data_IF_655039483615
#
_entry.id   IF_655039483615
#
_cell.length_a   1.000
_cell.length_b   1.000
_cell.length_c   1.000
_cell.angle_alpha   90.00
_cell.angle_beta   90.00
_cell.angle_gamma   90.00
#
_symmetry.space_group_name_H-M   'P 1'
#
loop_
_entity.id
_entity.type
_entity.pdbx_description
1 polymer ?
#
# COMPACT_ATOMS: atom_id res chain seq x y z
N UNK A 1 -31.41 -21.89 -18.54
CA UNK A 1 -30.39 -21.38 -17.67
C UNK A 1 -30.13 -21.78 -16.14
N UNK A 2 -31.51 -20.67 -15.63
CA UNK A 2 -31.91 -20.60 -14.58
C UNK A 2 -31.68 -21.51 -13.39
N UNK A 3 -31.61 -22.95 -13.91
CA UNK A 3 -31.04 -24.03 -13.00
C UNK A 3 -30.17 -23.65 -12.33
N UNK A 4 -29.02 -23.14 -12.97
CA UNK A 4 -27.49 -23.08 -12.71
C UNK A 4 -27.15 -21.70 -11.95
N UNK A 5 -28.01 -20.51 -11.90
CA UNK A 5 -28.67 -19.73 -10.65
C UNK A 5 -28.99 -19.83 -9.52
N UNK A 6 -29.45 -21.19 -9.11
CA UNK A 6 -30.24 -21.99 -7.89
C UNK A 6 -29.35 -21.34 -6.69
N UNK A 7 -28.02 -21.76 -6.79
CA UNK A 7 -26.65 -21.97 -5.87
C UNK A 7 -26.05 -21.00 -5.67
N UNK A 8 -25.13 -20.66 -4.14
CA UNK A 8 -24.70 -19.75 -3.43
C UNK A 8 -23.61 -20.01 -2.96
N UNK A 9 -22.61 -19.19 -3.30
CA UNK A 9 -21.19 -19.75 -2.92
C UNK A 9 -20.71 -18.13 -2.83
N UNK A 10 -20.21 -17.76 -1.04
CA UNK A 10 -19.81 -16.98 -0.54
C UNK A 10 -18.55 -16.51 -0.89
N UNK A 11 -17.73 -17.54 -1.22
CA UNK A 11 -16.12 -17.50 -1.73
C UNK A 11 -15.97 -18.91 -2.15
N UNK A 12 -15.42 -18.82 -3.94
CA UNK A 12 -15.58 -20.64 -3.89
C UNK A 12 -14.04 -20.37 -3.64
N UNK A 13 -12.73 -19.88 -3.50
CA UNK A 13 -11.53 -20.23 -2.62
C UNK A 13 -11.37 -20.83 -1.51
N UNK A 14 -12.49 -21.19 -0.69
CA UNK A 14 -13.21 -21.31 0.40
C UNK A 14 -13.09 -22.81 0.21
N UNK A 15 -13.59 -23.86 -1.06
CA UNK A 15 -14.54 -24.79 -1.03
C UNK A 15 -13.59 -25.47 -1.54
N UNK A 16 -12.71 -26.27 -0.29
CA UNK A 16 -11.94 -27.26 -1.05
C UNK A 16 -12.12 -28.90 -2.32
N UNK A 17 -13.54 -28.54 -2.65
CA UNK A 17 -13.69 -29.52 -3.96
C UNK A 17 -13.77 -28.48 -5.40
N UNK A 18 -13.46 -27.15 -5.26
CA UNK A 18 -13.42 -26.23 -6.02
C UNK A 18 -11.61 -25.94 -6.14
N UNK A 19 -10.62 -25.80 -5.23
CA UNK A 19 -9.35 -25.55 -4.95
C UNK A 19 -8.05 -26.65 -6.05
N UNK A 20 -7.73 -25.74 -6.89
CA UNK A 20 -6.41 -26.29 -7.55
C UNK A 20 -7.13 -27.82 -8.40
N UNK A 21 -8.54 -27.69 -8.97
CA UNK A 21 -9.03 -28.45 -9.73
C UNK A 21 -8.91 -28.65 -11.43
N UNK A 22 -9.24 -29.70 -11.79
CA UNK A 22 -9.23 -29.19 -13.29
C UNK A 22 -10.43 -28.77 -13.54
N UNK A 23 -11.20 -28.29 -14.82
CA UNK A 23 -12.56 -28.06 -14.99
C UNK A 23 -14.06 -28.92 -14.79
N UNK A 24 -13.51 -30.60 -15.60
CA UNK A 24 -14.51 -31.28 -15.18
C UNK A 24 -14.89 -31.53 -13.70
N UNK A 25 -14.05 -31.63 -12.68
CA UNK A 25 -14.32 -31.60 -11.38
C UNK A 25 -14.64 -30.39 -10.75
N UNK A 26 -14.76 -29.17 -11.05
CA UNK A 26 -15.03 -27.30 -10.96
C UNK A 26 -16.60 -27.95 -11.23
N UNK A 27 -16.96 -28.29 -12.65
CA UNK A 27 -18.02 -28.32 -13.22
C UNK A 27 -18.83 -29.16 -12.19
N UNK A 28 -18.66 -30.42 -12.49
CA UNK A 28 -19.62 -31.47 -12.09
C UNK A 28 -19.83 -31.26 -10.34
N UNK A 29 -19.07 -30.56 -9.82
CA UNK A 29 -19.24 -30.10 -9.01
C UNK A 29 -20.10 -28.46 -8.71
N UNK A 30 -20.60 -27.85 -9.56
CA UNK A 30 -20.77 -27.00 -9.44
C UNK A 30 -22.45 -27.32 -10.18
N UNK A 31 -22.93 -28.41 -10.98
CA UNK A 31 -23.55 -28.52 -12.19
C UNK A 31 -25.50 -28.57 -10.91
N UNK A 32 -26.04 -28.01 -11.56
CA UNK A 32 -27.69 -28.43 -11.20
C UNK A 32 -27.97 -29.98 -11.08
N UNK A 33 -29.04 -30.73 -10.32
CA UNK A 33 -28.87 -31.69 -10.80
C UNK A 33 -29.49 -32.00 -12.48
N UNK A 34 -29.50 -32.79 -12.64
CA UNK A 34 -29.68 -32.92 -13.97
C UNK A 34 -29.34 -32.93 -14.88
N UNK A 35 -28.34 -31.87 -14.96
CA UNK A 35 -27.38 -31.46 -15.67
C UNK A 35 -26.10 -32.58 -16.08
N UNK A 36 -25.38 -32.94 -17.10
CA UNK A 36 -24.66 -33.44 -17.67
C UNK A 36 -23.43 -32.50 -18.44
N UNK A 37 -22.05 -32.64 -18.36
CA UNK A 37 -20.64 -32.06 -18.64
C UNK A 37 -20.21 -33.15 -19.49
N UNK A 38 -19.42 -32.20 -20.72
CA UNK A 38 -19.06 -33.24 -21.82
C UNK A 38 -17.88 -32.87 -21.92
N UNK A 39 -16.61 -33.07 -22.60
CA UNK A 39 -15.97 -32.45 -23.29
C UNK A 39 -14.41 -31.47 -22.39
N UNK A 40 -15.05 -32.19 -20.56
CA UNK A 40 -14.13 -31.53 -19.83
C UNK A 40 -12.38 -31.66 -20.24
N UNK A 41 -12.05 -33.43 -20.74
CA UNK A 41 -10.89 -33.60 -21.53
C UNK A 41 -10.14 -32.44 -22.15
N UNK A 42 -10.44 -31.50 -22.72
CA UNK A 42 -9.86 -30.47 -23.77
C UNK A 42 -9.24 -29.43 -22.78
N UNK A 43 -8.89 -29.73 -21.19
CA UNK A 43 -8.00 -28.51 -20.73
C UNK A 43 -7.91 -30.08 -19.55
N UNK A 44 -6.46 -29.86 -19.53
CA UNK A 44 -5.88 -30.92 -18.25
C UNK A 44 -5.18 -29.95 -17.41
N UNK A 45 -5.08 -28.34 -17.40
CA UNK A 45 -4.57 -27.75 -16.30
C UNK A 45 -6.04 -27.66 -14.87
N UNK A 46 -4.85 -27.22 -13.72
CA UNK A 46 -5.46 -27.49 -12.43
C UNK A 46 -5.43 -26.18 -12.20
N UNK A 47 -6.84 -25.38 -12.32
CA UNK A 47 -7.14 -23.85 -11.45
C UNK A 47 -7.99 -24.14 -10.35
N UNK A 48 -8.11 -22.67 -9.33
CA UNK A 48 -9.16 -22.33 -8.48
C UNK A 48 -10.05 -21.66 -9.51
N UNK A 49 -11.26 -21.59 -9.62
CA UNK A 49 -12.33 -20.54 -10.23
C UNK A 49 -12.42 -19.64 -9.16
N UNK A 50 -11.67 -18.61 -8.30
CA UNK A 50 -11.72 -17.98 -7.58
C UNK A 50 -12.87 -16.38 -7.63
N UNK A 51 -13.89 -16.51 -7.06
CA UNK A 51 -15.31 -15.82 -6.62
C UNK A 51 -15.34 -15.51 -5.92
N UNK A 52 -16.12 -14.49 -5.22
CA UNK A 52 -17.04 -14.19 -4.33
C UNK A 52 -18.30 -13.63 -4.57
N UNK A 53 -19.24 -13.85 -3.86
CA UNK A 53 -20.56 -13.44 -3.60
C UNK A 53 -21.50 -13.89 -5.01
N UNK A 54 -21.39 -15.39 -5.55
CA UNK A 54 -21.42 -15.68 -6.57
C UNK A 54 -22.77 -16.61 -6.76
N UNK A 55 -23.21 -17.21 -7.49
CA UNK A 55 -23.93 -18.56 -8.28
C UNK A 55 -23.28 -19.23 -9.05
N UNK A 56 -23.88 -20.54 -9.16
CA UNK A 56 -23.30 -21.67 -9.99
C UNK A 56 -23.14 -21.00 -11.75
N UNK A 57 -23.83 -20.34 -12.30
CA UNK A 57 -23.89 -19.86 -13.48
C UNK A 57 -22.80 -18.60 -13.39
N UNK A 58 -21.98 -18.47 -12.57
CA UNK A 58 -21.31 -17.26 -12.10
C UNK A 58 -19.70 -17.62 -12.09
N UNK A 59 -19.68 -19.27 -11.32
CA UNK A 59 -18.42 -19.98 -11.28
C UNK A 59 -18.46 -20.55 -12.72
N UNK A 60 -19.43 -21.07 -13.35
CA UNK A 60 -19.60 -21.69 -14.77
C UNK A 60 -19.18 -20.31 -15.65
N UNK A 61 -19.08 -19.15 -15.76
CA UNK A 61 -19.06 -18.29 -16.49
C UNK A 61 -17.35 -17.94 -15.91
N UNK A 62 -16.70 -18.17 -14.76
CA UNK A 62 -15.29 -18.07 -14.33
C UNK A 62 -15.17 -18.90 -14.77
N UNK A 63 -15.19 -20.23 -15.32
CA UNK A 63 -14.32 -21.25 -15.64
C UNK A 63 -13.96 -21.27 -16.82
N UNK A 64 -15.30 -20.36 -17.71
CA UNK A 64 -14.63 -20.05 -19.31
C UNK A 64 -13.47 -19.24 -19.50
N UNK A 65 -12.73 -18.23 -18.45
CA UNK A 65 -12.12 -17.35 -18.39
C UNK A 65 -10.56 -18.32 -17.88
N UNK A 66 -10.80 -18.90 -16.52
CA UNK A 66 -9.69 -19.28 -15.89
C UNK A 66 -8.86 -20.99 -16.67
N UNK A 67 -9.99 -21.50 -17.37
CA UNK A 67 -9.39 -22.38 -18.10
C UNK A 67 -9.33 -22.56 -19.76
N UNK A 68 -9.35 -21.13 -20.29
CA UNK A 68 -9.20 -20.55 -21.90
C UNK A 68 -10.05 -21.80 -22.65
N UNK A 69 -11.72 -21.51 -22.20
CA UNK A 69 -12.41 -22.83 -22.83
C UNK A 69 -13.71 -22.21 -23.26
N UNK A 70 -14.79 -22.52 -24.13
CA UNK A 70 -15.84 -22.48 -24.31
C UNK A 70 -16.99 -23.47 -24.24
N UNK A 71 -18.58 -22.74 -23.98
CA UNK A 71 -19.37 -23.48 -23.87
C UNK A 71 -20.55 -24.15 -24.93
N UNK A 72 -21.04 -25.18 -25.00
CA UNK A 72 -22.39 -25.10 -25.38
C UNK A 72 -23.38 -25.81 -24.59
N UNK A 73 -24.46 -25.37 -24.85
CA UNK A 73 -25.55 -25.38 -24.32
C UNK A 73 -26.28 -26.05 -24.62
N UNK A 74 -26.74 -27.33 -24.23
CA UNK A 74 -28.64 -28.00 -24.62
C UNK A 74 -29.31 -27.55 -23.55
N UNK A 75 -30.12 -26.60 -23.00
CA UNK A 75 -30.91 -26.37 -22.11
C UNK A 75 -31.82 -27.56 -22.23
N UNK A 76 -32.32 -27.65 -23.48
CA UNK A 76 -33.45 -28.82 -23.58
C UNK A 76 -32.79 -30.14 -22.93
N UNK A 77 -31.74 -30.74 -23.67
CA UNK A 77 -31.05 -32.11 -22.81
C UNK A 77 -30.44 -31.92 -21.38
N UNK A 78 -30.30 -30.56 -21.16
CA UNK A 78 -29.55 -30.28 -20.21
C UNK A 78 -28.27 -30.35 -19.80
N UNK A 79 -27.50 -30.56 -21.23
CA UNK A 79 -26.07 -30.55 -21.39
C UNK A 79 -25.01 -29.50 -21.40
N UNK A 80 -23.92 -29.62 -21.39
CA UNK A 80 -22.70 -28.63 -21.06
C UNK A 80 -21.46 -28.96 -21.97
N UNK A 81 -21.04 -28.94 -22.78
CA UNK A 81 -20.39 -29.35 -23.40
C UNK A 81 -19.05 -28.66 -23.42
N UNK A 82 -17.89 -28.90 -22.81
CA UNK A 82 -16.91 -27.90 -23.25
C UNK A 82 -15.97 -27.93 -23.98
N UNK A 83 -16.07 -26.70 -24.60
CA UNK A 83 -15.14 -26.42 -25.82
C UNK A 83 -13.80 -26.18 -25.88
N UNK A 84 -12.87 -26.55 -26.97
CA UNK A 84 -11.85 -25.80 -26.99
C UNK A 84 -11.79 -25.06 -27.79
N UNK A 85 -11.66 -23.48 -27.44
CA UNK A 85 -11.87 -22.55 -28.47
C UNK A 85 -10.56 -22.31 -29.61
N UNK A 86 -9.32 -23.18 -29.68
CA UNK A 86 -8.61 -23.34 -30.60
C UNK A 86 -8.56 -24.58 -31.64
N UNK A 87 -9.34 -25.65 -31.02
CA UNK A 87 -9.64 -26.35 -31.95
C UNK A 87 -10.82 -26.03 -32.77
N UNK A 88 -10.12 -26.02 -34.32
CA UNK A 88 -11.21 -26.23 -35.48
C UNK A 88 -11.36 -27.06 -36.32
N UNK A 89 -12.15 -27.98 -36.35
CA UNK A 89 -12.37 -28.70 -37.28
C UNK A 89 -12.55 -28.11 -38.90
N UNK A 90 -12.24 -28.82 -39.50
CA UNK A 90 -12.49 -28.54 -41.19
C UNK A 90 -13.38 -29.45 -41.26
N UNK A 91 -14.49 -28.71 -41.99
CA UNK A 91 -15.91 -29.88 -42.25
C UNK A 91 -16.08 -29.65 -43.58
N UNK A 92 -14.87 -28.57 -44.57
CA UNK A 92 -15.45 -28.78 -45.86
C UNK A 92 -16.58 -28.02 -46.10
N UNK A 93 -16.54 -26.69 -45.06
CA UNK A 93 -17.87 -26.30 -46.02
C UNK A 93 -17.34 -25.28 -46.72
N UNK A 94 -18.22 -24.88 -48.08
CA UNK A 94 -17.97 -23.81 -48.70
C UNK A 94 -18.72 -22.66 -48.74
N UNK A 95 -18.40 -21.62 -48.84
CA UNK A 95 -19.60 -20.40 -48.74
C UNK A 95 -18.68 -19.69 -50.27
N UNK A 96 -19.37 -19.39 -50.83
CA UNK A 96 -18.64 -18.87 -52.65
C UNK A 96 -20.28 -18.48 -53.36
N UNK A 97 -19.78 -17.24 -54.04
CA UNK A 97 -20.54 -16.63 -54.72
C UNK A 97 -21.07 -17.28 -55.90
N UNK A 98 -20.84 -18.75 -56.36
CA UNK A 98 -21.19 -19.58 -57.42
C UNK A 98 -22.13 -20.74 -56.51
N UNK A 99 -22.26 -20.98 -55.34
CA UNK A 99 -22.49 -21.92 -54.96
C UNK A 99 -23.83 -21.52 -54.40
N UNK A 100 -23.72 -20.56 -52.60
CA UNK A 100 -24.54 -20.74 -51.94
C UNK A 100 -24.34 -19.17 -51.29
N UNK A 101 -23.69 -18.20 -51.49
CA UNK A 101 -23.50 -17.13 -51.37
C UNK A 101 -24.66 -15.93 -52.29
N UNK A 102 -25.15 -15.15 -51.43
CA UNK A 102 -25.61 -13.94 -52.01
C UNK A 102 -25.32 -12.34 -52.44
N UNK A 103 -24.55 -12.47 -50.95
CA UNK A 103 -24.12 -10.70 -50.35
C UNK A 103 -22.84 -11.28 -49.03
N UNK A 104 -22.22 -10.54 -49.40
CA UNK A 104 -21.27 -10.05 -48.34
C UNK A 104 -20.57 -8.78 -47.63
N UNK A 105 -20.81 -8.46 -46.57
CA UNK A 105 -19.94 -7.48 -46.24
C UNK A 105 -18.61 -7.40 -45.31
N UNK A 106 -18.14 -6.68 -45.98
CA UNK A 106 -16.73 -6.84 -45.16
C UNK A 106 -16.22 -5.87 -44.72
N UNK A 107 -15.81 -6.23 -42.99
CA UNK A 107 -15.25 -5.41 -42.27
C UNK A 107 -13.67 -5.79 -41.46
N UNK A 108 -12.69 -4.62 -42.33
CA UNK A 108 -11.45 -4.59 -42.00
C UNK A 108 -10.91 -3.76 -40.57
N UNK A 109 -10.23 -4.92 -39.99
CA UNK A 109 -9.02 -4.61 -38.72
C UNK A 109 -8.27 -3.94 -38.92
N UNK A 110 -7.60 -2.76 -38.65
CA UNK A 110 -6.74 -2.29 -39.12
C UNK A 110 -5.06 -2.91 -39.11
N UNK A 111 -4.95 -4.25 -38.36
CA UNK A 111 -3.81 -4.76 -38.15
C UNK A 111 -3.25 -5.29 -39.51
N UNK A 112 -2.52 -4.84 -40.22
CA UNK A 112 -1.51 -5.03 -40.90
C UNK A 112 -1.10 -6.31 -41.60
N UNK A 113 -1.49 -6.81 -42.76
CA UNK A 113 -0.77 -8.07 -43.23
C UNK A 113 0.82 -8.63 -42.98
N UNK A 114 1.25 -9.27 -42.30
CA UNK A 114 2.54 -9.89 -41.87
C UNK A 114 2.63 -11.39 -42.68
N UNK A 115 3.84 -11.04 -43.45
CA UNK A 115 4.17 -11.91 -44.24
C UNK A 115 5.46 -12.36 -43.85
N UNK A 116 6.74 -12.31 -42.93
CA UNK A 116 7.36 -12.33 -42.21
C UNK A 116 7.77 -12.45 -41.13
N UNK A 117 7.64 -13.55 -39.84
CA UNK A 117 8.18 -13.06 -38.50
C UNK A 117 9.02 -13.71 -37.97
N UNK A 118 9.68 -12.72 -37.20
CA UNK A 118 10.98 -13.04 -36.27
C UNK A 118 10.56 -13.55 -35.31
N UNK A 119 11.44 -14.48 -34.56
CA UNK A 119 10.84 -15.42 -33.26
C UNK A 119 12.14 -15.20 -31.94
N UNK A 120 11.85 -15.08 -30.97
CA UNK A 120 12.69 -14.49 -29.74
C UNK A 120 12.13 -14.85 -28.66
N UNK A 121 13.42 -16.34 -27.71
CA UNK A 121 12.64 -16.44 -26.61
C UNK A 121 13.56 -16.22 -25.35
N UNK A 122 13.89 -16.51 -24.22
CA UNK A 122 14.43 -15.79 -23.51
C UNK A 122 16.13 -16.23 -23.73
N UNK A 123 17.33 -15.54 -23.22
CA UNK A 123 18.40 -15.15 -23.80
C UNK A 123 18.61 -14.80 -25.25
N UNK A 124 17.62 -14.03 -25.81
CA UNK A 124 17.89 -14.35 -27.43
C UNK A 124 17.44 -15.29 -28.08
N UNK A 125 17.07 -16.53 -27.24
CA UNK A 125 17.24 -18.10 -28.23
C UNK A 125 16.05 -17.57 -29.13
N UNK A 126 16.58 -18.15 -30.57
CA UNK A 126 15.59 -18.46 -31.85
C UNK A 126 16.18 -19.86 -32.29
N UNK A 127 15.08 -19.99 -33.59
CA UNK A 127 15.43 -21.35 -33.87
C UNK A 127 16.66 -21.28 -35.50
N UNK A 128 17.51 -20.34 -35.52
CA UNK A 128 18.25 -19.97 -37.00
C UNK A 128 18.51 -21.70 -37.20
N UNK A 129 19.17 -22.19 -36.06
CA UNK A 129 20.50 -23.09 -36.26
C UNK A 129 19.41 -24.50 -36.85
N UNK A 130 18.21 -24.83 -36.29
CA UNK A 130 17.35 -25.52 -37.05
C UNK A 130 16.37 -25.35 -37.87
N UNK A 131 16.40 -23.97 -38.37
CA UNK A 131 15.80 -23.34 -39.88
C UNK A 131 16.63 -22.47 -40.76
N UNK A 132 17.52 -23.27 -41.46
CA UNK A 132 18.40 -23.19 -42.21
C UNK A 132 19.22 -21.60 -42.32
N UNK A 133 19.56 -21.50 -40.90
CA UNK A 133 19.89 -20.46 -40.34
C UNK A 133 19.05 -19.02 -40.84
N UNK A 134 18.03 -18.74 -40.55
CA UNK A 134 16.67 -17.61 -40.89
C UNK A 134 16.35 -17.84 -39.37
N UNK A 135 16.32 -16.62 -38.20
CA UNK A 135 15.74 -16.70 -37.41
C UNK A 135 13.93 -15.85 -37.60
N UNK A 136 13.93 -16.12 -38.55
CA UNK A 136 12.64 -16.00 -38.89
C UNK A 136 11.64 -16.93 -40.15
N UNK A 137 10.14 -16.74 -39.73
CA UNK A 137 9.30 -17.49 -40.56
C UNK A 137 9.02 -17.31 -41.55
N UNK A 138 8.61 -17.45 -42.93
CA UNK A 138 7.75 -16.89 -44.11
C UNK A 138 7.00 -17.37 -44.25
N UNK A 139 5.96 -16.68 -44.89
CA UNK A 139 4.26 -16.81 -45.31
C UNK A 139 4.66 -18.06 -46.87
N UNK A 140 3.96 -19.30 -46.34
CA UNK A 140 3.95 -20.05 -47.89
C UNK A 140 3.17 -19.73 -48.63
N UNK A 141 3.41 -19.51 -50.10
CA UNK A 141 3.04 -19.30 -51.05
C UNK A 141 2.74 -17.44 -51.53
N UNK A 142 2.95 -16.94 -50.55
CA UNK A 142 3.21 -15.49 -50.75
C UNK A 142 4.15 -15.00 -51.93
N UNK A 143 4.13 -14.24 -53.13
CA UNK A 143 4.41 -13.93 -54.35
C UNK A 143 4.46 -12.56 -54.14
N UNK A 144 4.68 -11.91 -52.84
CA UNK A 144 4.83 -9.96 -52.74
C UNK A 144 6.35 -9.83 -51.60
N UNK A 145 6.34 -8.78 -51.73
CA UNK A 145 7.18 -7.94 -50.59
C UNK A 145 7.02 -8.74 -49.17
N UNK A 146 8.19 -9.13 -48.54
CA UNK A 146 7.97 -9.36 -47.10
C UNK A 146 7.71 -8.58 -46.39
N UNK A 147 6.26 -8.29 -45.66
CA UNK A 147 5.87 -7.68 -44.50
C UNK A 147 6.50 -8.15 -43.26
N UNK A 148 7.26 -7.44 -42.30
CA UNK A 148 7.75 -8.03 -41.31
C UNK A 148 7.71 -7.79 -39.87
N UNK A 149 7.33 -8.51 -39.00
CA UNK A 149 7.54 -8.27 -37.60
C UNK A 149 8.09 -8.87 -36.59
N UNK A 150 7.98 -8.60 -35.05
CA UNK A 150 8.61 -9.48 -34.27
C UNK A 150 7.93 -10.02 -33.39
N UNK A 151 8.26 -11.55 -32.86
CA UNK A 151 7.45 -11.89 -31.82
C UNK A 151 8.57 -12.35 -30.74
N UNK A 152 8.41 -11.92 -29.45
CA UNK A 152 9.53 -11.82 -28.43
C UNK A 152 8.31 -12.64 -26.85
N UNK A 153 8.99 -13.66 -26.69
CA UNK A 153 8.32 -14.28 -25.29
C UNK A 153 9.51 -15.32 -24.59
N UNK A 154 9.51 -14.40 -23.57
CA UNK A 154 10.64 -15.19 -22.71
C UNK A 154 10.64 -16.08 -21.41
N UNK A 155 9.13 -16.59 -22.03
CA UNK A 155 8.97 -18.15 -21.21
C UNK A 155 9.28 -19.32 -22.35
N UNK A 156 9.99 -18.91 -23.81
CA UNK A 156 10.60 -20.12 -24.58
C UNK A 156 11.56 -20.21 -24.34
N UNK A 157 12.35 -21.17 -23.23
CA UNK A 157 13.41 -22.16 -23.28
C UNK A 157 13.82 -23.33 -24.29
N UNK A 158 13.15 -23.75 -25.00
CA UNK A 158 13.03 -24.42 -26.26
C UNK A 158 12.92 -24.18 -27.88
N UNK A 159 13.90 -24.16 -28.37
CA UNK A 159 13.92 -23.90 -29.89
C UNK A 159 12.74 -24.06 -30.79
N UNK A 160 12.73 -26.08 -30.75
CA UNK A 160 11.95 -26.55 -31.39
C UNK A 160 10.09 -26.38 -31.18
N UNK A 161 9.77 -25.93 -29.96
CA UNK A 161 8.85 -25.25 -29.30
C UNK A 161 8.32 -23.36 -29.73
N UNK A 162 9.58 -22.79 -30.24
CA UNK A 162 9.60 -21.49 -30.35
C UNK A 162 9.20 -21.67 -31.54
N UNK A 163 9.74 -22.48 -32.83
CA UNK A 163 9.60 -22.54 -34.22
C UNK A 163 8.42 -22.90 -34.29
N UNK A 164 7.51 -24.27 -33.90
CA UNK A 164 6.32 -24.90 -33.74
C UNK A 164 5.25 -23.68 -33.85
N UNK A 165 5.13 -23.33 -32.26
CA UNK A 165 4.39 -21.90 -32.35
C UNK A 165 4.18 -21.02 -33.07
N UNK A 166 5.83 -20.11 -33.53
CA UNK A 166 6.12 -19.27 -34.56
C UNK A 166 5.23 -19.45 -35.92
N UNK A 167 5.40 -20.87 -36.19
CA UNK A 167 4.75 -21.13 -37.32
C UNK A 167 3.01 -20.58 -37.62
N UNK A 168 2.97 -21.20 -36.05
CA UNK A 168 0.98 -20.93 -35.76
C UNK A 168 0.82 -19.72 -36.05
N UNK A 169 1.61 -18.60 -35.29
CA UNK A 169 1.72 -16.95 -34.78
C UNK A 169 1.50 -16.02 -36.50
N UNK A 170 2.43 -16.57 -37.21
CA UNK A 170 2.72 -16.34 -38.26
C UNK A 170 1.43 -16.58 -38.82
N UNK A 171 0.84 -17.79 -39.22
CA UNK A 171 -0.12 -18.19 -39.68
C UNK A 171 -1.74 -17.29 -39.17
N UNK A 172 -1.42 -16.82 -38.05
CA UNK A 172 -2.51 -15.76 -37.13
C UNK A 172 -2.00 -14.88 -38.04
N UNK A 173 -0.87 -14.03 -37.50
CA UNK A 173 -0.89 -12.54 -38.38
C UNK A 173 -0.56 -11.94 -39.89
N UNK A 174 -0.92 -13.43 -40.91
CA UNK A 174 -0.84 -13.29 -42.30
C UNK A 174 -1.65 -13.19 -42.95
N UNK A 175 -2.70 -13.34 -41.61
CA UNK A 175 -4.74 -13.28 -42.44
C UNK A 175 -4.88 -11.84 -42.76
N UNK A 176 -5.28 -11.13 -43.57
CA UNK A 176 -5.69 -10.05 -43.42
C UNK A 176 -6.94 -10.32 -42.52
N UNK A 177 -6.70 -9.26 -41.22
CA UNK A 177 -7.58 -9.13 -40.27
C UNK A 177 -9.21 -8.78 -40.87
N UNK A 178 -10.01 -9.64 -40.93
CA UNK A 178 -10.99 -9.74 -41.05
C UNK A 178 -12.43 -10.35 -41.14
N UNK A 179 -13.61 -9.61 -40.85
CA UNK A 179 -14.78 -10.13 -40.28
C UNK A 179 -15.79 -9.87 -41.51
N UNK A 180 -16.50 -11.16 -41.99
CA UNK A 180 -16.97 -11.04 -42.73
C UNK A 180 -18.18 -11.75 -42.31
N UNK A 181 -19.30 -11.04 -43.10
CA UNK A 181 -21.08 -11.11 -42.52
C UNK A 181 -21.32 -11.31 -44.30
N UNK A 182 -21.97 -12.74 -44.07
CA UNK A 182 -22.18 -13.40 -45.46
C UNK A 182 -24.08 -13.81 -45.34
N UNK A 183 -24.34 -12.90 -46.47
CA UNK A 183 -26.16 -14.04 -46.59
C UNK A 183 -25.93 -14.49 -47.41
N UNK A 184 -26.27 -15.93 -47.08
CA UNK A 184 -26.39 -17.83 -47.83
C UNK A 184 -27.53 -18.15 -47.57
N UNK A 185 -27.64 -19.09 -48.43
CA UNK A 185 -28.51 -19.93 -48.53
C UNK A 185 -28.21 -21.35 -47.95
N UNK A 186 -28.49 -21.70 -46.36
CA UNK A 186 -28.68 -22.69 -46.12
C UNK A 186 -28.54 -24.36 -47.02
N UNK A 187 -28.37 -24.27 -47.95
CA UNK A 187 -28.27 -26.05 -48.76
C UNK A 187 -28.62 -26.89 -48.37
N UNK A 188 -27.87 -27.00 -46.87
CA UNK A 188 -28.03 -28.46 -46.08
C UNK A 188 -29.42 -28.30 -45.57
N UNK A 189 -30.11 -27.32 -45.50
CA UNK A 189 -31.65 -27.10 -44.80
C UNK A 189 -33.25 -27.17 -46.03
N UNK A 190 -32.45 -27.15 -47.39
CA UNK A 190 -33.41 -27.05 -48.31
C UNK A 190 -32.92 -28.69 -48.92
N UNK A 191 -31.92 -29.22 -48.70
CA UNK A 191 -31.72 -30.63 -49.67
C UNK A 191 -30.86 -31.39 -48.82
N UNK A 192 -31.14 -32.88 -48.74
CA UNK A 192 -30.39 -33.83 -47.95
C UNK A 192 -28.91 -34.26 -48.58
N UNK A 193 -28.63 -33.69 -49.94
CA UNK A 193 -27.44 -34.21 -50.99
C UNK A 193 -26.67 -33.13 -50.25
N UNK A 194 -27.04 -31.98 -49.69
CA UNK A 194 -26.02 -30.86 -49.44
C UNK A 194 -26.15 -30.70 -48.09
N UNK A 195 -26.12 -31.51 -46.99
CA UNK A 195 -25.96 -32.35 -45.77
C UNK A 195 -24.72 -31.83 -45.29
N UNK A 196 -23.79 -32.07 -46.25
CA UNK A 196 -21.79 -32.17 -45.79
C UNK A 196 -21.47 -30.13 -45.78
N UNK A 197 -22.47 -29.80 -46.13
CA UNK A 197 -22.43 -28.22 -45.72
C UNK A 197 -23.52 -27.27 -44.93
N UNK A 198 -23.55 -28.32 -43.98
CA UNK A 198 -24.20 -27.93 -43.03
C UNK A 198 -23.18 -26.94 -42.29
N UNK A 199 -23.96 -25.80 -41.91
CA UNK A 199 -22.96 -24.80 -41.02
C UNK A 199 -23.44 -24.80 -39.64
N UNK A 200 -21.73 -24.89 -38.79
CA UNK A 200 -22.36 -25.00 -37.42
C UNK A 200 -21.19 -23.84 -36.92
N UNK A 201 -21.30 -23.63 -35.77
CA UNK A 201 -20.62 -22.38 -34.97
C UNK A 201 -19.69 -22.99 -34.90
N UNK A 202 -18.20 -22.40 -34.87
CA UNK A 202 -16.77 -22.13 -34.40
C UNK A 202 -15.93 -23.34 -35.17
N UNK A 203 -16.83 -23.93 -36.78
CA UNK A 203 -16.16 -24.67 -37.66
C UNK A 203 -15.48 -24.03 -38.77
N UNK A 204 -14.86 -24.74 -39.35
CA UNK A 204 -14.18 -24.06 -40.79
C UNK A 204 -14.90 -23.70 -41.67
N UNK A 205 -15.07 -22.68 -42.24
CA UNK A 205 -15.61 -22.50 -43.72
C UNK A 205 -14.61 -21.97 -45.05
N UNK A 206 -14.33 -22.54 -45.89
CA UNK A 206 -13.77 -22.44 -46.79
C UNK A 206 -14.19 -21.09 -47.78
N UNK A 207 -14.07 -19.55 -48.09
CA UNK A 207 -14.28 -18.71 -48.53
C UNK A 207 -14.04 -17.49 -49.58
N UNK A 208 -14.37 -17.93 -51.04
CA UNK A 208 -13.72 -17.72 -51.26
C UNK A 208 -13.77 -16.17 -51.85
N UNK A 209 -13.87 -15.10 -51.75
CA UNK A 209 -13.79 -14.03 -51.35
C UNK A 209 -12.91 -12.92 -52.56
N UNK A 210 -12.06 -13.35 -53.16
CA UNK A 210 -11.09 -13.01 -54.61
C UNK A 210 -10.41 -14.07 -55.08
N UNK A 211 -11.42 -14.47 -56.14
CA UNK A 211 -11.06 -15.82 -57.17
C UNK A 211 -9.82 -15.28 -57.98
N UNK A 212 -9.40 -14.10 -58.35
CA UNK A 212 -8.73 -13.45 -59.56
C UNK A 212 -6.94 -13.39 -58.56
N UNK A 213 -6.93 -13.32 -57.08
CA UNK A 213 -5.87 -13.41 -56.03
C UNK A 213 -5.84 -14.97 -55.47
N UNK A 214 -6.56 -15.78 -55.61
CA UNK A 214 -6.35 -17.20 -55.39
C UNK A 214 -5.87 -17.53 -53.66
N UNK A 215 -6.72 -16.49 -53.19
CA UNK A 215 -6.36 -16.03 -51.26
C UNK A 215 -7.68 -16.87 -51.16
N UNK A 216 -7.74 -17.81 -50.89
CA UNK A 216 -8.14 -18.84 -49.80
C UNK A 216 -7.57 -18.86 -48.44
N UNK A 217 -8.64 -18.25 -47.38
CA UNK A 217 -8.63 -17.95 -46.19
C UNK A 217 -9.38 -18.74 -45.57
N UNK A 218 -9.00 -19.74 -44.62
CA UNK A 218 -9.75 -20.24 -43.91
C UNK A 218 -10.52 -19.90 -42.59
N UNK A 219 -12.20 -19.37 -42.67
CA UNK A 219 -12.16 -18.44 -41.63
C UNK A 219 -13.02 -19.13 -40.40
N UNK A 220 -13.17 -19.03 -39.61
CA UNK A 220 -13.74 -19.37 -38.61
C UNK A 220 -15.29 -18.58 -38.42
N UNK A 221 -16.45 -19.72 -38.21
CA UNK A 221 -17.71 -19.56 -37.73
C UNK A 221 -17.88 -18.70 -37.03
N UNK A 222 -18.35 -17.73 -36.46
CA UNK A 222 -18.17 -17.48 -35.03
C UNK A 222 -19.72 -16.51 -35.13
N UNK A 223 -20.54 -16.68 -35.59
CA UNK A 223 -22.09 -15.98 -35.52
C UNK A 223 -22.89 -16.92 -36.81
N UNK A 224 -24.00 -17.16 -36.15
CA UNK A 224 -24.98 -17.69 -37.59
C UNK A 224 -26.50 -17.13 -36.75
N UNK A 225 -27.08 -16.30 -37.80
CA UNK A 225 -28.74 -16.08 -37.22
C UNK A 225 -29.47 -17.02 -38.72
N UNK A 226 -30.00 -17.48 -37.85
CA UNK A 226 -31.26 -18.14 -38.81
C UNK A 226 -32.74 -17.88 -38.93
N UNK A 227 -32.93 -17.35 -40.01
CA UNK A 227 -34.27 -16.87 -39.95
C UNK A 227 -35.39 -17.99 -40.48
N UNK A 228 -35.98 -18.37 -39.08
CA UNK A 228 -36.58 -19.55 -39.04
C UNK A 228 -38.17 -19.84 -39.50
N UNK A 229 -38.62 -18.60 -39.77
CA UNK A 229 -39.77 -18.13 -40.60
C UNK A 229 -39.49 -18.08 -42.51
N UNK A 230 -38.39 -18.14 -42.38
CA UNK A 230 -37.89 -18.13 -43.60
C UNK A 230 -38.49 -19.41 -45.05
N UNK A 231 -39.23 -19.79 -45.41
CA UNK A 231 -39.36 -20.79 -45.74
C UNK A 231 -38.32 -21.87 -46.52
N UNK A 232 -37.71 -20.12 -47.90
CA UNK A 232 -36.95 -20.66 -48.49
C UNK A 232 -35.40 -20.74 -48.23
N UNK A 233 -35.24 -20.60 -46.92
CA UNK A 233 -34.12 -20.59 -46.36
C UNK A 233 -32.68 -20.28 -46.79
N UNK A 234 -33.27 -18.96 -47.28
CA UNK A 234 -32.36 -18.07 -48.22
C UNK A 234 -32.10 -16.33 -47.78
N UNK A 235 -32.02 -15.87 -46.70
CA UNK A 235 -31.70 -15.34 -45.75
C UNK A 235 -30.70 -15.10 -44.82
N UNK A 236 -30.44 -16.72 -44.49
CA UNK A 236 -29.13 -17.26 -43.40
C UNK A 236 -28.18 -16.24 -43.47
N UNK A 237 -27.42 -15.57 -42.23
CA UNK A 237 -26.19 -14.88 -42.65
C UNK A 237 -25.58 -15.78 -41.32
N UNK A 238 -24.34 -15.80 -41.78
CA UNK A 238 -23.43 -16.35 -40.99
C UNK A 238 -22.00 -14.83 -41.16
N UNK A 239 -21.31 -14.98 -39.70
CA UNK A 239 -20.20 -14.20 -39.24
C UNK A 239 -19.14 -14.85 -39.38
N UNK A 240 -17.92 -14.52 -40.58
CA UNK A 240 -16.93 -15.59 -40.61
C UNK A 240 -15.81 -14.40 -39.91
N UNK A 241 -15.16 -15.30 -39.40
CA UNK A 241 -13.49 -14.72 -38.46
C UNK A 241 -12.48 -15.23 -38.76
N UNK A 242 -11.56 -14.48 -38.93
CA UNK A 242 -10.05 -15.12 -38.80
C UNK A 242 -9.23 -14.58 -37.59
N UNK A 243 -9.96 -13.80 -36.48
CA UNK A 243 -9.52 -13.34 -35.19
C UNK A 243 -9.52 -14.35 -34.36
N UNK A 244 -8.36 -14.67 -33.34
CA UNK A 244 -8.65 -16.08 -32.29
C UNK A 244 -9.18 -15.72 -31.13
N UNK A 245 -9.07 -14.16 -30.96
CA UNK A 245 -9.52 -13.73 -29.54
C UNK A 245 -10.06 -12.63 -29.71
N UNK A 246 -10.40 -11.91 -30.31
CA UNK A 246 -11.85 -10.21 -30.07
C UNK A 246 -12.92 -10.57 -30.19
N UNK A 247 -13.57 -11.95 -30.00
CA UNK A 247 -14.65 -12.14 -30.20
C UNK A 247 -15.62 -11.68 -29.18
N UNK A 248 -15.43 -11.68 -28.02
CA UNK A 248 -15.48 -10.77 -27.07
C UNK A 248 -15.78 -9.65 -27.29
N UNK A 249 -14.57 -8.37 -27.51
CA UNK A 249 -14.72 -7.43 -28.33
C UNK A 249 -15.82 -6.73 -29.16
N UNK A 250 -15.51 -7.54 -30.28
CA UNK A 250 -17.03 -7.69 -30.95
C UNK A 250 -18.28 -7.77 -30.42
N UNK A 251 -18.46 -8.66 -30.13
CA UNK A 251 -19.88 -9.30 -29.38
C UNK A 251 -20.42 -8.16 -28.51
N UNK A 252 -19.21 -7.56 -27.42
CA UNK A 252 -19.67 -6.53 -26.67
C UNK A 252 -19.91 -5.00 -27.34
N UNK A 253 -19.42 -4.95 -28.54
CA UNK A 253 -19.78 -3.74 -29.34
C UNK A 253 -20.85 -3.93 -30.08
N UNK A 254 -21.69 -4.56 -30.00
CA UNK A 254 -22.56 -4.57 -30.99
C UNK A 254 -23.89 -5.07 -29.66
N UNK A 255 -23.84 -4.97 -28.28
CA UNK A 255 -24.38 -5.47 -27.17
C UNK A 255 -24.67 -4.08 -26.65
N UNK A 256 -24.12 -3.06 -26.63
CA UNK A 256 -24.38 -2.05 -25.64
C UNK A 256 -25.36 -1.26 -25.56
N UNK A 257 -26.57 -2.04 -24.82
CA UNK A 257 -27.28 -1.49 -24.02
C UNK A 257 -27.19 -2.60 -22.77
N UNK A 258 -26.49 -2.99 -21.87
CA UNK A 258 -26.16 -3.35 -20.61
C UNK A 258 -24.65 -3.65 -19.97
N UNK A 259 -24.18 -2.66 -19.15
CA UNK A 259 -22.99 -2.87 -17.53
C UNK A 259 -22.07 -2.61 -18.32
N UNK A 260 -21.19 -1.76 -18.48
CA UNK A 260 -19.56 -1.19 -18.30
C UNK A 260 -18.99 -1.27 -17.10
N UNK A 261 -19.16 -2.31 -16.29
CA UNK A 261 -18.60 -2.35 -14.89
C UNK A 261 -17.84 -4.04 -15.22
N UNK A 262 -17.63 -4.65 -15.84
CA UNK A 262 -17.08 -6.25 -15.46
C UNK A 262 -15.35 -6.30 -16.34
N UNK A 263 -14.87 -5.82 -17.24
CA UNK A 263 -13.98 -5.59 -17.81
C UNK A 263 -12.47 -5.33 -17.27
N UNK A 264 -12.79 -4.18 -16.96
CA UNK A 264 -11.71 -3.29 -16.43
C UNK A 264 -11.59 -3.14 -14.42
N UNK A 265 -12.79 -3.67 -13.94
CA UNK A 265 -12.72 -4.68 -12.66
C UNK A 265 -11.85 -5.32 -12.43
N UNK A 266 -12.12 -6.28 -13.63
CA UNK A 266 -11.30 -7.75 -13.07
C UNK A 266 -9.78 -8.03 -13.42
N UNK A 267 -8.77 -6.97 -14.39
CA UNK A 267 -8.05 -6.57 -14.42
C UNK A 267 -7.25 -6.02 -13.07
N UNK A 268 -7.93 -4.84 -12.41
CA UNK A 268 -7.91 -4.28 -11.60
C UNK A 268 -8.02 -5.34 -10.30
N UNK A 269 -8.64 -6.04 -9.97
CA UNK A 269 -8.88 -7.16 -9.19
C UNK A 269 -7.88 -8.15 -8.87
N UNK A 270 -7.57 -8.91 -10.35
CA UNK A 270 -6.66 -9.51 -10.01
C UNK A 270 -5.28 -9.13 -10.16
N UNK A 271 -5.00 -7.72 -10.57
CA UNK A 271 -3.70 -6.92 -9.85
C UNK A 271 -3.80 -6.41 -8.44
N UNK A 272 -4.85 -6.14 -7.59
CA UNK A 272 -5.05 -5.56 -6.47
C UNK A 272 -4.70 -7.43 -5.43
N UNK A 273 -5.20 -8.18 -5.97
CA UNK A 273 -5.41 -9.47 -5.84
C UNK A 273 -3.93 -9.95 -5.56
N UNK A 274 -3.43 -10.29 -6.46
CA UNK A 274 -1.76 -10.71 -6.52
C UNK A 274 -1.20 -9.94 -6.03
N UNK A 275 -1.46 -8.49 -5.87
CA UNK A 275 -0.26 -7.79 -5.11
C UNK A 275 -0.77 -8.03 -3.76
N UNK A 276 -1.81 -7.95 -3.03
CA UNK A 276 -2.30 -8.04 -2.41
C UNK A 276 -2.05 -9.42 -1.58
N UNK A 277 -1.94 -10.35 -2.25
CA UNK A 277 -1.32 -11.98 -1.87
C UNK A 277 0.46 -11.92 -1.78
N UNK A 278 0.89 -10.65 -2.96
CA UNK A 278 2.22 -10.36 -2.89
C UNK A 278 2.16 -9.82 -1.40
N UNK A 279 1.67 -8.88 -1.26
CA UNK A 279 1.65 -7.89 0.13
C UNK A 279 1.33 -9.01 1.67
N UNK A 280 0.60 -10.14 1.11
CA UNK A 280 0.35 -10.98 2.33
C UNK A 280 1.54 -11.88 2.39
N UNK A 281 1.98 -12.44 1.35
CA UNK A 281 3.12 -13.10 1.69
C UNK A 281 4.50 -12.68 1.70
N UNK A 282 4.76 -11.32 2.04
CA UNK A 282 5.85 -10.51 1.76
C UNK A 282 5.03 -10.10 3.16
N UNK A 283 3.86 -10.03 4.08
CA UNK A 283 3.41 -9.85 4.96
C UNK A 283 3.38 -11.39 6.21
N UNK A 284 3.59 -12.34 5.38
CA UNK A 284 3.63 -14.01 5.89
C UNK A 284 5.62 -13.72 5.78
N UNK A 285 5.91 -13.50 5.09
CA UNK A 285 7.22 -13.36 5.10
C UNK A 285 8.19 -12.07 6.04
N UNK A 286 7.29 -11.19 6.02
CA UNK A 286 7.59 -10.33 7.23
C UNK A 286 7.26 -10.60 8.44
N UNK A 287 5.98 -11.47 8.76
CA UNK A 287 5.05 -12.06 9.59
C UNK A 287 6.32 -13.02 10.26
N UNK A 288 7.51 -13.88 9.32
CA UNK A 288 8.16 -15.09 10.07
C UNK A 288 9.34 -14.24 9.97
N UNK A 289 9.69 -12.99 9.66
CA UNK A 289 10.43 -11.90 10.10
C UNK A 289 9.85 -11.30 10.72
N UNK A 290 8.98 -11.26 11.94
CA UNK A 290 8.73 -10.62 13.13
C UNK A 290 9.99 -11.95 14.00
N UNK A 291 11.19 -11.26 14.05
CA UNK A 291 11.80 -11.65 14.63
C UNK A 291 11.30 -10.90 16.16
N UNK A 292 10.69 -12.24 17.00
CA UNK A 292 10.50 -12.17 18.13
C UNK A 292 11.94 -12.52 19.15
N UNK A 293 12.54 -11.13 18.67
CA UNK A 293 13.76 -10.67 19.37
C UNK A 293 13.01 -10.74 21.56
N UNK A 294 13.14 -11.56 21.92
CA UNK A 294 13.29 -11.73 23.44
C UNK A 294 13.33 -10.32 23.73
N UNK A 295 13.06 -9.71 25.27
CA UNK A 295 13.14 -8.51 25.94
C UNK A 295 14.70 -8.13 25.64
N UNK A 296 15.47 -8.96 26.18
CA UNK A 296 17.21 -9.07 26.22
C UNK A 296 17.69 -8.34 25.04
N UNK A 297 17.06 -9.28 23.71
CA UNK A 297 17.59 -8.92 22.37
C UNK A 297 17.26 -7.31 21.89
N UNK A 298 16.20 -7.05 21.94
CA UNK A 298 16.26 -5.76 21.66
C UNK A 298 16.81 -4.73 22.08
N UNK A 299 17.22 -4.64 24.06
CA UNK A 299 17.96 -3.96 24.60
C UNK A 299 19.41 -4.33 23.86
N UNK A 300 19.97 -5.22 23.53
CA UNK A 300 20.90 -5.38 23.61
C UNK A 300 21.24 -4.60 21.52
N UNK A 301 20.37 -4.88 21.04
CA UNK A 301 20.18 -4.17 19.08
C UNK A 301 20.58 -3.03 19.61
N UNK A 302 19.42 -2.25 20.08
CA UNK A 302 19.47 -0.94 20.79
C UNK A 302 21.12 0.00 21.18
N UNK A 303 21.43 -1.02 22.58
CA UNK A 303 22.73 -0.72 23.22
C UNK A 303 23.74 -0.75 22.07
N UNK A 304 23.75 -1.44 21.20
CA UNK A 304 24.99 -1.77 19.99
C UNK A 304 24.37 -0.43 18.87
N UNK A 305 23.82 0.38 18.26
CA UNK A 305 23.34 0.83 17.60
C UNK A 305 24.05 2.53 18.45
N UNK A 306 23.42 2.44 19.58
CA UNK A 306 23.92 3.52 20.26
C UNK A 306 25.27 3.77 20.46
N UNK A 307 25.90 2.60 21.35
CA UNK A 307 27.22 2.75 20.76
C UNK A 307 27.84 3.03 19.41
N UNK A 308 27.79 2.49 18.44
CA UNK A 308 28.37 2.79 16.82
C UNK A 308 27.83 4.70 16.63
N UNK A 309 26.83 5.63 17.04
CA UNK A 309 26.70 6.55 17.30
C UNK A 309 25.13 6.82 16.55
N UNK A 310 24.48 5.90 16.30
CA UNK A 310 23.41 5.78 15.77
C UNK A 310 22.40 6.22 16.79
N UNK A 311 21.30 6.77 16.38
CA UNK A 311 19.97 7.80 17.84
C UNK A 311 18.98 6.58 17.63
N UNK A 312 18.10 6.56 18.60
CA UNK A 312 16.73 5.92 18.57
C UNK A 312 16.02 7.35 18.66
N UNK A 313 15.52 7.40 17.40
CA UNK A 313 14.49 8.89 17.18
C UNK A 313 12.60 8.10 17.07
N UNK A 314 12.27 8.69 17.93
CA UNK A 314 11.18 9.30 18.27
C UNK A 314 10.57 10.48 18.66
N UNK A 315 8.93 10.59 17.71
CA UNK A 315 8.92 12.09 17.30
C UNK A 315 8.96 12.84 18.93
N UNK A 316 9.08 12.27 19.68
CA UNK A 316 9.19 13.17 21.41
C UNK A 316 10.27 12.96 21.83
N UNK A 317 11.23 11.56 21.73
CA UNK A 317 12.19 11.34 22.43
C UNK A 317 13.72 11.30 21.64
N UNK A 318 14.56 11.69 21.57
CA UNK A 318 15.87 11.40 20.93
C UNK A 318 17.05 10.59 21.59
N UNK A 319 17.56 9.66 21.57
CA UNK A 319 19.02 9.69 22.08
C UNK A 319 20.00 9.15 21.08
N UNK A 320 21.04 10.39 21.48
CA UNK A 320 22.00 9.70 20.27
C UNK A 320 23.44 10.89 21.42
N UNK A 321 24.52 10.89 20.60
CA UNK A 321 25.96 11.03 21.27
C UNK A 321 25.95 12.40 21.64
N UNK A 322 25.00 13.16 21.48
CA UNK A 322 24.68 14.24 22.70
C UNK A 322 23.95 14.08 24.03
N UNK A 323 22.99 12.54 23.55
CA UNK A 323 22.92 12.52 24.92
C UNK A 323 20.81 12.34 24.72
N UNK A 324 20.36 12.69 25.78
CA UNK A 324 18.60 12.69 25.78
C UNK A 324 18.06 14.15 25.31
N UNK A 325 17.61 14.11 24.48
CA UNK A 325 16.67 15.37 23.74
C UNK A 325 15.38 14.48 23.78
N UNK A 326 14.46 15.88 24.68
CA UNK A 326 13.14 15.69 24.70
C UNK A 326 12.28 16.33 23.75
N UNK A 327 11.31 16.15 23.19
CA UNK A 327 10.88 17.03 22.60
C UNK A 327 9.54 17.04 22.63
N UNK A 328 8.38 18.20 23.42
CA UNK A 328 7.10 18.54 23.73
C UNK A 328 6.87 17.14 24.61
N UNK A 329 7.75 16.26 25.21
CA UNK A 329 7.35 15.31 26.19
C UNK A 329 7.64 15.94 27.59
N UNK A 330 7.32 15.98 28.90
CA UNK A 330 8.28 16.25 29.94
C UNK A 330 9.15 14.82 30.76
N UNK A 331 10.21 15.24 31.26
CA UNK A 331 10.61 14.44 31.93
C UNK A 331 9.52 14.55 32.93
N UNK A 332 9.54 12.61 33.39
CA UNK A 332 8.90 12.30 34.95
C UNK A 332 9.85 11.10 35.11
N UNK A 333 9.87 11.78 37.14
CA UNK A 333 10.67 10.56 37.43
C UNK A 333 9.53 10.56 38.72
N UNK A 334 9.14 9.29 38.94
CA UNK A 334 8.48 8.59 39.93
C UNK A 334 9.85 7.94 41.60
N UNK A 335 9.38 8.39 42.74
CA UNK A 335 9.63 7.65 43.81
C UNK A 335 8.97 6.40 44.02
N UNK A 336 9.54 5.41 44.64
CA UNK A 336 9.19 4.07 45.20
C UNK A 336 7.69 4.24 45.67
N UNK A 337 7.00 5.24 46.07
CA UNK A 337 5.72 5.34 46.76
C UNK A 337 4.89 6.05 45.69
N UNK A 338 5.26 6.10 44.03
CA UNK A 338 4.70 6.61 42.99
C UNK A 338 4.75 8.07 42.76
N UNK A 339 4.80 8.84 43.85
CA UNK A 339 5.05 10.34 43.74
C UNK A 339 5.70 11.03 42.71
N UNK A 340 5.91 12.17 42.30
CA UNK A 340 6.53 12.76 41.01
C UNK A 340 7.64 13.47 41.59
N UNK A 341 8.89 13.57 41.54
CA UNK A 341 9.81 14.17 42.09
C UNK A 341 10.90 14.64 41.18
N UNK A 342 10.99 14.37 40.09
CA UNK A 342 11.22 15.03 38.82
C UNK A 342 10.67 15.51 37.06
N UNK A 343 10.40 16.51 36.90
CA UNK A 343 9.53 17.08 36.35
C UNK A 343 9.71 17.94 35.06
N UNK A 344 9.31 18.54 34.20
CA UNK A 344 8.73 19.51 33.67
C UNK A 344 7.44 20.16 33.75
N UNK A 345 7.19 20.91 34.71
CA UNK A 345 5.73 21.45 34.62
C UNK A 345 5.11 21.88 32.96
N UNK A 346 3.78 21.33 32.86
CA UNK A 346 3.73 22.32 31.31
C UNK A 346 3.01 23.54 31.48
N UNK A 347 2.43 24.24 32.67
CA UNK A 347 1.93 25.66 32.53
C UNK A 347 2.90 26.48 32.78
N UNK A 348 3.69 25.95 33.67
CA UNK A 348 5.09 27.29 33.87
C UNK A 348 6.46 27.03 32.90
N UNK A 349 6.27 25.80 32.49
CA UNK A 349 7.59 25.33 31.93
C UNK A 349 8.84 25.45 32.06
N UNK A 350 9.00 25.14 33.59
CA UNK A 350 9.86 25.19 34.47
C UNK A 350 10.20 23.44 34.90
N UNK A 351 11.50 23.17 35.06
CA UNK A 351 12.05 22.40 35.69
C UNK A 351 11.75 22.41 37.29
N UNK A 352 11.09 21.00 37.87
CA UNK A 352 10.87 20.74 38.89
C UNK A 352 11.16 19.75 39.91
N UNK A 353 11.88 20.05 41.52
CA UNK A 353 12.17 18.89 41.88
C UNK A 353 11.61 18.83 43.15
N UNK A 354 11.41 17.99 43.84
CA UNK A 354 10.65 17.77 44.98
C UNK A 354 10.96 16.97 45.75
N UNK A 355 12.15 16.99 45.88
CA UNK A 355 13.50 16.47 46.67
C UNK A 355 14.45 17.41 47.37
N UNK A 356 15.59 17.29 47.73
CA UNK A 356 16.49 17.71 48.10
C UNK A 356 17.29 17.53 47.09
N UNK A 357 18.33 18.66 46.68
CA UNK A 357 19.59 18.48 45.97
C UNK A 357 20.74 18.77 46.78
N UNK A 358 21.56 18.06 46.79
CA UNK A 358 22.98 18.36 47.12
C UNK A 358 23.89 17.99 46.32
N UNK A 359 24.86 18.93 46.43
CA UNK A 359 25.66 19.27 45.53
C UNK A 359 26.62 20.25 46.03
N UNK A 360 27.98 20.57 45.90
CA UNK A 360 29.36 21.17 46.48
C UNK A 360 28.49 22.33 46.10
N UNK A 361 28.54 22.78 45.33
CA UNK A 361 28.08 24.39 44.94
C UNK A 361 27.37 23.98 43.74
N UNK A 362 26.09 24.90 44.07
CA UNK A 362 24.27 25.08 43.54
C UNK A 362 24.38 26.97 42.87
N UNK A 363 24.88 27.07 41.63
CA UNK A 363 24.94 28.31 40.87
C UNK A 363 22.95 28.40 40.27
N UNK A 364 22.52 29.69 40.81
CA UNK A 364 21.46 29.92 40.30
C UNK A 364 21.49 31.86 39.97
N UNK A 365 20.41 32.34 39.29
CA UNK A 365 20.59 33.62 38.69
C UNK A 365 19.29 34.08 40.58
N UNK A 366 18.64 33.18 40.76
CA UNK A 366 17.73 33.32 41.70
C UNK A 366 17.53 32.18 42.90
N UNK A 367 17.75 32.73 44.32
CA UNK A 367 17.43 31.68 45.03
C UNK A 367 16.32 32.29 46.12
N UNK A 368 15.17 31.62 45.36
CA UNK A 368 13.57 32.20 46.15
C UNK A 368 13.29 30.93 47.40
N UNK A 369 13.34 31.33 48.16
CA UNK A 369 13.02 29.91 49.31
C UNK A 369 13.22 30.50 50.70
N UNK A 370 12.16 30.21 51.87
CA UNK A 370 11.80 30.35 52.70
C UNK A 370 12.94 30.94 54.02
N UNK A 371 14.20 29.95 54.22
CA UNK A 371 15.14 29.92 54.82
C UNK A 371 16.35 29.43 54.02
N UNK A 372 17.67 30.34 53.77
CA UNK A 372 19.15 30.30 53.21
C UNK A 372 19.93 29.75 54.83
N UNK A 373 20.30 28.62 54.71
CA UNK A 373 20.96 28.50 55.70
C UNK A 373 22.07 28.21 55.27
N UNK A 374 23.56 28.80 55.68
CA UNK A 374 25.42 28.79 55.42
C UNK A 374 25.73 28.75 56.36
N UNK A 375 26.76 27.99 56.61
CA UNK A 375 27.69 27.51 57.65
C UNK A 375 28.95 29.30 57.43
N UNK A 376 29.16 29.40 56.18
CA UNK A 376 29.79 30.54 55.32
C UNK A 376 29.23 30.86 54.17
N UNK A 377 29.91 32.05 53.79
CA UNK A 377 29.67 32.36 52.41
C UNK A 377 29.41 34.12 52.27
N UNK A 378 29.49 34.42 51.17
CA UNK A 378 29.24 35.99 50.59
C UNK A 378 27.58 36.46 49.76
N UNK A 379 27.08 37.46 50.40
CA UNK A 379 26.19 38.00 49.47
C UNK A 379 26.19 39.14 49.24
N UNK A 380 25.99 39.43 48.21
CA UNK A 380 26.37 40.48 47.70
C UNK A 380 28.04 41.48 48.23
N UNK A 381 28.39 41.20 48.52
CA UNK A 381 29.73 41.39 49.17
C UNK A 381 30.16 41.41 50.73
N UNK A 382 29.15 41.18 51.64
CA UNK A 382 29.06 40.78 52.80
C UNK A 382 29.16 39.31 52.77
N UNK A 383 30.59 38.98 53.61
CA UNK A 383 30.63 37.91 54.33
C UNK A 383 29.70 37.14 55.51
N UNK A 384 29.35 36.14 55.60
CA UNK A 384 28.76 35.52 56.62
C UNK A 384 29.68 34.43 57.45
N UNK A 385 29.59 34.51 58.66
CA UNK A 385 30.28 33.60 58.89
C UNK A 385 29.61 33.55 60.82
N UNK A 386 30.29 32.37 61.55
CA UNK A 386 29.56 31.86 62.79
C UNK A 386 29.33 33.18 63.51
N UNK A 387 29.68 34.35 63.62
CA UNK A 387 30.12 35.55 64.10
C UNK A 387 29.24 36.66 63.70
N UNK A 388 28.58 36.19 62.41
CA UNK A 388 27.40 37.29 62.07
C UNK A 388 27.60 37.63 60.98
N UNK A 389 27.21 38.76 60.05
CA UNK A 389 27.10 39.50 58.49
C UNK A 389 28.45 40.75 58.75
N UNK A 390 29.13 40.47 57.78
CA UNK A 390 30.09 41.89 57.70
C UNK A 390 30.51 41.91 56.18
N UNK A 391 31.07 43.39 55.56
CA UNK A 391 31.06 44.22 54.70
C UNK A 391 32.17 45.41 54.81
N UNK A 392 33.32 45.06 55.32
CA UNK A 392 34.17 45.81 55.56
C UNK A 392 34.02 45.68 57.01
N UNK A 393 34.13 47.52 57.17
CA UNK A 393 33.55 47.89 59.12
C UNK A 393 32.56 47.50 59.29
N UNK A 394 31.64 47.56 58.62
CA UNK A 394 30.11 47.08 58.88
C UNK A 394 30.15 45.66 59.63
N UNK A 395 29.47 45.69 60.62
CA UNK A 395 29.38 44.42 61.07
C UNK A 395 28.10 43.99 61.66
N UNK A 396 27.17 43.15 61.09
CA UNK A 396 25.91 42.72 62.23
C UNK A 396 26.31 41.55 63.00
N UNK A 397 26.40 41.63 64.20
CA UNK A 397 26.65 40.15 65.10
C UNK A 397 26.08 39.52 65.22
N UNK A 398 25.90 38.18 65.21
CA UNK A 398 25.18 37.03 65.48
C UNK A 398 24.21 37.25 66.83
N UNK A 399 24.73 38.48 67.88
CA UNK A 399 23.65 38.90 68.98
C UNK A 399 22.64 39.45 68.75
N UNK A 400 22.43 40.34 67.08
CA UNK A 400 21.74 41.29 66.22
C UNK A 400 22.12 42.53 66.55
N UNK A 401 21.60 43.18 66.00
CA UNK A 401 21.81 45.11 66.18
C UNK A 401 21.10 45.23 67.60
N UNK A 402 21.48 45.49 68.35
CA UNK A 402 21.54 45.88 70.20
C UNK A 402 20.85 47.46 70.16
N UNK A 403 21.24 47.98 69.32
CA UNK A 403 20.71 50.00 70.12
C UNK A 403 21.10 50.31 68.25
N UNK A 404 20.22 50.78 68.02
CA UNK A 404 20.24 51.69 66.44
C UNK A 404 19.78 53.26 67.33
N UNK A 405 20.69 53.79 67.52
CA UNK A 405 20.43 55.20 67.78
C UNK A 405 20.32 56.42 66.97
N UNK A 406 19.65 57.31 66.69
CA UNK A 406 19.04 58.66 65.83
C UNK A 406 19.22 59.52 66.48
N UNK A 407 19.00 60.85 65.88
CA UNK A 407 19.28 62.54 66.12
C UNK A 407 18.01 62.70 67.10
N UNK A 408 16.91 61.76 67.26
CA UNK A 408 15.85 62.22 68.20
C UNK A 408 16.23 61.69 69.58
N UNK A 409 17.43 60.72 70.04
CA UNK A 409 18.05 60.11 70.96
C UNK A 409 18.71 61.17 70.86
N UNK A 410 19.76 61.74 70.12
CA UNK A 410 20.72 62.42 70.68
C UNK A 410 19.75 64.15 70.99
N UNK A 411 18.72 64.39 70.49
CA UNK A 411 17.69 65.29 70.91
C UNK A 411 17.27 65.25 72.83
N UNK A 412 16.84 63.94 73.41
CA UNK A 412 16.55 63.20 74.65
C UNK A 412 17.30 63.70 75.52
N UNK A 413 19.07 63.45 74.88
CA UNK A 413 19.80 63.34 75.98
C UNK A 413 20.11 64.40 76.16
N UNK A 414 20.12 65.67 75.24
CA UNK A 414 19.92 67.11 75.32
C UNK A 414 19.07 67.51 76.41
N UNK A 415 17.94 67.44 75.84
CA UNK A 415 16.73 67.78 77.34
C UNK A 415 17.02 67.21 77.94
N UNK A 416 17.56 66.09 78.57
CA UNK A 416 17.93 65.52 79.73
C UNK A 416 19.04 66.64 80.61
N UNK A 417 20.32 66.97 79.71
CA UNK A 417 21.35 67.50 79.77
C UNK A 417 20.78 69.02 80.44
N UNK A 418 19.77 69.48 79.86
CA UNK A 418 19.23 70.93 79.79
C UNK A 418 18.44 71.00 81.14
N UNK A 419 18.09 69.58 81.49
CA UNK A 419 17.15 69.96 83.26
C UNK A 419 15.85 69.89 82.29
N UNK A 420 15.07 69.89 81.35
CA UNK A 420 13.75 69.38 80.52
C UNK A 420 12.85 68.12 81.20
N UNK A 421 13.99 67.45 80.83
CA UNK A 421 13.45 65.96 81.40
C UNK A 421 14.34 65.24 82.56
N UNK A 422 13.28 64.70 83.15
CA UNK A 422 14.00 63.71 84.54
C UNK A 422 14.53 62.54 84.08
N UNK A 423 15.50 61.93 83.51
CA UNK A 423 15.86 60.87 83.12
C UNK A 423 14.99 59.58 84.58
N UNK A 424 14.72 58.60 83.92
CA UNK A 424 14.46 57.29 84.71
C UNK A 424 15.56 56.06 84.53
N UNK A 425 15.85 55.13 85.38
CA UNK A 425 16.98 53.86 85.43
C UNK A 425 17.10 53.03 83.82
N UNK A 426 15.93 53.39 82.96
CA UNK A 426 15.80 52.83 81.77
C UNK A 426 16.38 53.83 81.21
N UNK A 427 16.14 55.00 80.91
CA UNK A 427 16.95 56.00 80.14
C UNK A 427 18.33 56.71 80.49
N UNK A 428 19.07 56.07 81.92
CA UNK A 428 20.25 56.52 81.88
C UNK A 428 20.86 55.11 81.52
N UNK A 429 20.06 53.84 81.91
CA UNK A 429 20.87 52.44 81.67
C UNK A 429 21.07 52.29 79.68
N UNK A 430 20.03 53.39 78.83
CA UNK A 430 19.92 53.01 77.26
C UNK A 430 21.04 54.21 76.84
N UNK A 431 20.83 55.49 77.51
CA UNK A 431 21.85 56.61 77.07
C UNK A 431 23.32 56.87 77.92
N UNK A 432 23.48 55.95 78.41
CA UNK A 432 24.51 56.41 79.65
C UNK A 432 26.09 55.73 79.01
N UNK A 433 26.39 56.52 77.77
CA UNK A 433 27.63 56.13 76.96
C UNK A 433 28.69 55.49 77.27
N UNK A 434 29.10 56.78 78.41
CA UNK A 434 30.43 56.77 78.93
C UNK A 434 30.70 55.93 80.16
N UNK A 435 29.57 55.28 80.82
CA UNK A 435 29.30 54.46 81.46
C UNK A 435 29.46 54.97 82.76
N UNK A 436 29.16 56.16 83.16
CA UNK A 436 29.22 56.95 84.39
C UNK A 436 28.30 56.89 85.44
N UNK A 437 27.34 56.09 84.80
CA UNK A 437 26.02 55.63 85.81
C UNK A 437 24.68 57.27 85.46
N UNK A 438 24.98 57.85 84.80
CA UNK A 438 24.14 59.26 84.59
C UNK A 438 24.03 59.84 82.95
N UNK A 439 23.51 60.71 82.67
CA UNK A 439 23.51 60.96 81.21
C UNK A 439 24.22 62.40 81.15
N UNK A 440 25.15 62.44 80.53
CA UNK A 440 25.66 63.70 80.42
C UNK A 440 25.93 64.36 78.98
N UNK A 441 26.94 65.96 79.31
CA UNK A 441 27.84 66.42 77.60
C UNK A 441 28.17 65.00 77.29
N UNK A 442 29.29 64.24 77.84
CA UNK A 442 30.09 63.52 77.33
C UNK A 442 29.62 62.31 76.59
N UNK A 443 28.09 61.79 77.08
CA UNK A 443 27.28 60.54 76.24
C UNK A 443 27.02 61.76 75.20
N UNK A 444 26.28 62.99 75.20
CA UNK A 444 25.91 63.66 73.90
C UNK A 444 27.17 63.43 72.89
N UNK A 445 28.21 63.97 73.17
CA UNK A 445 29.01 63.89 72.75
C UNK A 445 29.75 62.75 71.99
N UNK A 446 29.34 61.74 72.58
CA UNK A 446 29.87 60.20 71.82
C UNK A 446 28.90 59.96 71.17
N UNK A 447 27.14 60.02 71.26
CA UNK A 447 26.52 59.67 70.23
C UNK A 447 26.29 60.78 68.98
N UNK A 448 26.39 61.85 69.39
CA UNK A 448 26.46 62.78 68.04
C UNK A 448 27.95 62.64 67.14
N UNK A 449 28.99 62.13 67.82
CA UNK A 449 30.08 61.46 66.55
C UNK A 449 29.62 60.25 66.20
N UNK A 450 29.37 59.45 66.76
CA UNK A 450 28.70 57.73 66.19
C UNK A 450 28.11 58.45 65.11
N UNK A 451 26.31 59.01 65.54
CA UNK A 451 25.77 59.64 64.47
C UNK A 451 26.18 60.32 63.37
N UNK A 452 27.25 61.15 63.69
CA UNK A 452 28.18 61.68 62.23
C UNK A 452 28.66 60.77 61.41
N UNK A 453 28.92 59.56 62.29
CA UNK A 453 29.84 58.70 61.49
C UNK A 453 29.49 57.56 60.62
N UNK A 454 28.18 57.48 61.05
CA UNK A 454 26.86 56.74 60.50
C UNK A 454 26.80 57.51 58.96
#
# INVERSE_FOLDING_TARGET
MDDWKASYYLKTADIAALQTKNIGDVLNYIKPSGWTVTGEEVRTIRRTPDKEKCNGYDVLMRCKVVYDVQYDFDCLSKVVTVIDPYASIDTGLYVTPELNMKDHTYKESSTGLVTRLYCYGADDLTFSDINDGKPYIDLQGYKGKPIVTSWIDGRYTNKESLLADGRKKLQELAAPVGSYTINMIDLAAVDDKYKDLKVKIRETAHCIIDPVRGIDVPHRIVKIRKYLLDEERSNNTITLSNEPRKITDMINQMQENVTELTQDGYKKETTIRNNSESIELIAKGLGEAQLKLQEDQIVALISKAINNGNSMQTMQVIIDILGLTIKNGGIKVYDGNNSLVLYVDQNTKKLNFSGTISGTTITGTLFDGGTIRTNDGDIGGWSINSNGLYNGTVKIKNSGITNIYTWADLYIIRLIIMGTVDADDDMVYHYDFNGDGKITPADYAMLKNRLKAM
#
